data_IF_875141982645
#
_entry.id   IF_875141982645
#
_cell.length_a   1.000
_cell.length_b   1.000
_cell.length_c   1.000
_cell.angle_alpha   90.00
_cell.angle_beta   90.00
_cell.angle_gamma   90.00
#
_symmetry.space_group_name_H-M   'P 1'
#
loop_
_entity.id
_entity.type
_entity.pdbx_description
1 polymer ?
#
# COMPACT_ATOMS: atom_id res chain seq x y z
N UNK A 1 4.63 -15.35 -4.26
CA UNK A 1 3.75 -14.28 -4.40
C UNK A 1 2.30 -14.25 -3.73
N UNK A 2 1.82 -13.00 -3.05
CA UNK A 2 0.73 -12.40 -2.43
C UNK A 2 -0.40 -12.03 -3.68
N UNK A 3 -1.58 -11.86 -2.99
CA UNK A 3 -2.43 -11.77 -4.07
C UNK A 3 -3.52 -10.80 -3.54
N UNK A 4 -4.13 -9.88 -4.18
CA UNK A 4 -5.27 -8.83 -3.30
C UNK A 4 -6.21 -8.51 -2.93
N UNK A 5 -6.91 -10.28 -3.40
CA UNK A 5 -7.94 -10.82 -3.32
C UNK A 5 -7.78 -11.31 -1.16
N UNK A 6 -9.00 -10.89 -0.51
CA UNK A 6 -8.74 -11.18 0.35
C UNK A 6 -10.04 -12.21 0.82
N UNK A 7 -10.49 -13.10 -0.11
CA UNK A 7 -11.61 -14.04 -0.18
C UNK A 7 -11.56 -14.35 -1.74
N UNK A 8 -10.46 -15.86 -1.85
CA UNK A 8 -10.11 -16.75 -2.71
C UNK A 8 -11.49 -17.72 -2.66
N UNK A 9 -11.80 -18.52 -1.32
CA UNK A 9 -12.84 -19.77 -1.77
C UNK A 9 -13.68 -19.95 -2.55
N UNK A 10 -14.27 -18.39 -3.14
CA UNK A 10 -15.33 -17.90 -3.25
C UNK A 10 -15.24 -18.02 -4.93
N UNK A 11 -14.23 -17.46 -5.28
CA UNK A 11 -13.39 -17.57 -7.02
C UNK A 11 -12.24 -18.89 -7.28
N UNK A 12 -13.40 -19.83 -7.86
CA UNK A 12 -12.21 -21.03 -7.78
C UNK A 12 -11.96 -20.61 -10.01
N UNK A 13 -10.81 -21.28 -10.00
CA UNK A 13 -10.17 -21.59 -11.34
C UNK A 13 -11.39 -22.16 -12.49
N UNK A 14 -11.32 -21.43 -13.25
CA UNK A 14 -12.59 -21.16 -14.24
C UNK A 14 -11.63 -21.36 -15.80
N UNK A 15 -12.03 -21.98 -16.59
CA UNK A 15 -11.80 -22.15 -18.05
C UNK A 15 -12.54 -21.94 -18.92
N UNK A 16 -12.82 -20.60 -19.72
CA UNK A 16 -13.60 -20.34 -20.41
C UNK A 16 -12.99 -19.67 -21.77
N UNK A 17 -13.59 -19.83 -22.59
CA UNK A 17 -12.50 -19.38 -24.16
C UNK A 17 -11.22 -19.78 -24.50
N UNK A 18 -10.83 -20.39 -23.99
CA UNK A 18 -9.23 -20.79 -24.57
C UNK A 18 -8.55 -20.06 -23.00
N UNK A 19 -9.13 -19.05 -21.95
CA UNK A 19 -8.76 -18.43 -21.05
C UNK A 19 -8.84 -18.89 -19.67
N UNK A 20 -7.78 -18.61 -18.82
CA UNK A 20 -8.06 -19.02 -17.55
C UNK A 20 -8.28 -17.88 -16.48
N UNK A 21 -9.42 -18.20 -15.32
CA UNK A 21 -9.23 -16.63 -14.79
C UNK A 21 -8.99 -17.55 -13.25
N UNK A 22 -8.98 -16.73 -12.30
CA UNK A 22 -8.88 -16.46 -11.00
C UNK A 22 -8.33 -15.55 -10.64
N UNK A 23 -8.17 -15.37 -8.84
CA UNK A 23 -7.28 -14.80 -7.84
C UNK A 23 -6.08 -14.94 -8.31
N UNK A 24 -5.38 -13.70 -8.92
CA UNK A 24 -3.63 -13.99 -8.57
C UNK A 24 -3.21 -14.54 -10.51
N UNK A 25 -4.07 -15.13 -10.98
CA UNK A 25 -3.95 -15.67 -12.17
C UNK A 25 -2.44 -15.15 -12.98
N UNK A 26 -3.04 -13.87 -13.43
CA UNK A 26 -2.43 -12.96 -14.35
C UNK A 26 -1.11 -12.08 -13.30
N UNK A 27 -1.75 -11.80 -12.47
CA UNK A 27 -0.63 -11.08 -11.44
C UNK A 27 -0.66 -11.83 -10.52
N UNK A 28 0.66 -12.45 -9.76
CA UNK A 28 1.47 -12.67 -10.75
C UNK A 28 2.09 -13.92 -11.19
N UNK A 29 0.85 -14.85 -11.16
CA UNK A 29 1.46 -16.56 -11.19
C UNK A 29 1.61 -16.77 -12.68
N UNK A 30 0.90 -15.70 -13.62
CA UNK A 30 1.39 -16.20 -15.05
C UNK A 30 2.84 -16.06 -14.78
N UNK A 31 3.35 -14.66 -14.46
CA UNK A 31 4.56 -14.53 -14.35
C UNK A 31 5.81 -15.42 -14.00
N UNK A 32 5.29 -16.13 -12.60
CA UNK A 32 6.19 -16.83 -11.81
C UNK A 32 6.40 -18.26 -13.02
N UNK A 33 5.44 -18.63 -13.35
CA UNK A 33 5.43 -19.90 -14.58
C UNK A 33 6.66 -19.44 -15.42
N UNK A 34 6.33 -18.29 -15.98
CA UNK A 34 7.42 -17.77 -16.96
C UNK A 34 8.57 -17.78 -16.32
N UNK A 35 8.79 -17.80 -15.14
CA UNK A 35 10.16 -17.32 -14.83
C UNK A 35 11.02 -19.11 -14.45
N UNK A 36 10.10 -19.89 -14.16
CA UNK A 36 10.17 -20.77 -13.70
C UNK A 36 10.55 -21.81 -15.23
N UNK A 37 9.97 -21.35 -16.55
CA UNK A 37 10.10 -22.28 -17.75
C UNK A 37 11.45 -21.54 -17.88
N UNK A 38 11.82 -20.25 -18.11
CA UNK A 38 13.26 -19.43 -18.30
C UNK A 38 14.29 -19.84 -17.60
N UNK A 39 14.69 -20.23 -16.24
CA UNK A 39 14.91 -21.35 -15.54
C UNK A 39 15.50 -22.54 -15.83
N UNK A 40 14.25 -23.34 -16.32
CA UNK A 40 14.35 -24.39 -16.62
C UNK A 40 15.04 -24.86 -18.24
N UNK A 41 14.59 -23.81 -19.01
CA UNK A 41 15.54 -23.57 -20.29
C UNK A 41 16.66 -23.20 -20.23
N UNK A 42 17.37 -22.69 -19.03
CA UNK A 42 18.95 -22.09 -18.81
C UNK A 42 19.28 -23.19 -18.53
N UNK A 43 18.83 -24.09 -17.23
CA UNK A 43 19.60 -25.66 -17.10
C UNK A 43 19.74 -26.89 -18.18
N UNK A 44 18.22 -27.20 -18.83
CA UNK A 44 18.50 -27.64 -20.01
C UNK A 44 19.50 -27.47 -20.97
N UNK A 45 19.52 -26.26 -21.47
CA UNK A 45 20.65 -25.81 -22.43
C UNK A 45 22.25 -25.51 -21.90
N UNK A 46 22.15 -26.03 -20.41
CA UNK A 46 23.23 -26.22 -19.86
C UNK A 46 24.27 -24.51 -20.35
N UNK A 47 23.32 -23.63 -20.44
CA UNK A 47 24.09 -22.01 -21.04
C UNK A 47 24.91 -21.31 -19.53
N UNK A 48 26.41 -21.35 -20.09
CA UNK A 48 27.31 -20.35 -18.98
C UNK A 48 26.88 -19.51 -18.90
N UNK A 49 26.97 -19.08 -17.62
CA UNK A 49 26.60 -17.81 -17.92
C UNK A 49 27.54 -17.19 -16.67
N UNK A 50 27.99 -15.82 -17.09
CA UNK A 50 28.71 -15.19 -15.90
C UNK A 50 28.86 -15.08 -14.24
N UNK A 51 27.35 -14.75 -14.19
CA UNK A 51 26.88 -15.21 -12.92
C UNK A 51 25.86 -15.87 -12.58
N UNK A 52 25.98 -16.19 -11.36
CA UNK A 52 25.01 -16.96 -10.46
C UNK A 52 23.49 -16.69 -10.74
N UNK A 53 22.31 -17.16 -11.02
CA UNK A 53 21.25 -17.15 -11.00
C UNK A 53 20.19 -17.10 -10.02
N UNK A 54 19.62 -16.50 -8.95
CA UNK A 54 19.07 -16.35 -7.99
C UNK A 54 17.59 -16.18 -8.68
N UNK A 55 16.82 -17.39 -8.47
CA UNK A 55 15.04 -17.47 -8.60
C UNK A 55 14.45 -17.25 -7.50
N UNK A 56 13.29 -16.44 -7.15
CA UNK A 56 12.66 -16.28 -5.86
C UNK A 56 11.32 -16.09 -6.46
N UNK A 57 10.33 -16.78 -6.04
CA UNK A 57 9.16 -16.43 -5.46
C UNK A 57 9.26 -15.38 -4.25
N UNK A 58 8.53 -14.56 -4.49
CA UNK A 58 8.67 -13.57 -3.39
C UNK A 58 7.05 -13.32 -2.91
N UNK A 59 7.25 -12.73 -1.92
CA UNK A 59 6.01 -12.69 -1.02
C UNK A 59 5.87 -10.81 -0.44
N UNK A 60 4.62 -10.60 0.27
CA UNK A 60 4.70 -9.03 0.58
C UNK A 60 4.68 -7.96 -0.73
N UNK A 61 4.47 -8.34 -1.41
CA UNK A 61 4.27 -6.92 -2.39
C UNK A 61 2.99 -6.13 -2.41
N UNK A 62 1.83 -6.96 -2.30
CA UNK A 62 0.70 -6.71 -2.34
C UNK A 62 0.11 -5.68 -0.98
N UNK A 63 -1.10 -5.25 -1.27
CA UNK A 63 -1.43 -4.39 -0.04
C UNK A 63 -0.66 -3.67 0.93
N UNK A 64 -0.46 -4.14 2.09
CA UNK A 64 -0.44 -4.26 3.47
C UNK A 64 1.37 -4.45 3.35
N UNK A 65 1.72 -5.44 2.36
CA UNK A 65 2.89 -6.04 2.43
C UNK A 65 3.71 -5.87 2.75
N UNK A 66 4.32 -3.83 2.44
CA UNK A 66 5.04 -3.29 2.39
C UNK A 66 6.94 -3.91 2.20
N UNK A 67 6.74 -4.68 0.97
CA UNK A 67 7.58 -5.43 0.33
C UNK A 67 8.66 -5.82 1.48
N UNK A 68 8.12 -6.69 2.29
CA UNK A 68 8.95 -7.06 2.93
C UNK A 68 9.56 -8.10 2.56
N UNK A 69 9.07 -9.05 1.61
CA UNK A 69 9.87 -10.19 1.06
C UNK A 69 11.01 -9.84 0.40
N UNK A 70 10.58 -8.54 0.04
CA UNK A 70 12.18 -8.35 -1.29
C UNK A 70 13.43 -7.41 -0.64
N UNK A 71 12.70 -6.80 0.86
CA UNK A 71 13.73 -6.42 2.21
C UNK A 71 14.32 -7.07 2.98
N UNK A 72 13.61 -8.63 2.77
CA UNK A 72 15.06 -9.76 3.83
C UNK A 72 15.55 -10.15 2.30
N UNK A 73 15.04 -10.49 1.08
CA UNK A 73 15.95 -10.62 0.24
C UNK A 73 16.93 -9.78 0.20
N UNK A 74 17.10 -8.48 -0.09
CA UNK A 74 18.06 -7.95 0.33
C UNK A 74 18.91 -7.75 1.69
N UNK A 75 18.52 -8.03 2.62
CA UNK A 75 19.19 -7.88 3.50
C UNK A 75 20.13 -8.94 3.53
N UNK A 76 19.84 -10.25 3.24
CA UNK A 76 20.43 -11.64 3.01
C UNK A 76 21.24 -11.50 1.64
N UNK A 77 20.87 -10.91 0.76
CA UNK A 77 21.94 -11.54 -0.55
C UNK A 77 22.64 -9.61 -1.00
N UNK A 78 21.96 -9.20 -0.89
CA UNK A 78 22.45 -6.99 -1.48
C UNK A 78 23.63 -7.08 -1.68
N UNK A 79 24.36 -7.50 -1.03
CA UNK A 79 25.66 -7.35 -1.23
C UNK A 79 26.64 -7.91 -2.35
N UNK A 80 26.11 -9.38 -2.73
CA UNK A 80 26.09 -10.17 -3.99
C UNK A 80 25.17 -10.01 -5.19
N UNK A 81 24.18 -8.93 -5.41
CA UNK A 81 22.94 -8.87 -6.31
C UNK A 81 24.00 -7.64 -7.33
N UNK A 82 24.10 -7.84 -8.18
CA UNK A 82 24.85 -7.59 -9.56
C UNK A 82 23.73 -7.11 -10.16
N UNK A 83 22.59 -7.35 -10.53
CA UNK A 83 21.42 -7.21 -11.20
C UNK A 83 19.74 -7.82 -10.54
N UNK A 84 18.97 -7.11 -10.37
CA UNK A 84 17.90 -7.56 -10.06
C UNK A 84 16.34 -7.33 -11.01
N UNK A 85 15.98 -8.20 -10.93
CA UNK A 85 14.95 -8.37 -12.30
C UNK A 85 13.17 -8.81 -11.61
N UNK A 86 12.31 -7.52 -11.78
CA UNK A 86 11.06 -8.09 -10.78
C UNK A 86 10.30 -8.45 -12.26
N UNK A 87 9.29 -9.84 -11.82
CA UNK A 87 8.29 -10.01 -12.77
C UNK A 87 7.14 -9.77 -12.45
N UNK A 88 6.38 -8.84 -12.78
CA UNK A 88 5.05 -8.22 -12.48
C UNK A 88 4.26 -7.74 -13.58
N UNK A 89 2.70 -7.45 -13.36
CA UNK A 89 2.14 -7.27 -14.33
C UNK A 89 2.12 -7.53 -15.55
N UNK A 90 1.26 -8.02 -17.14
CA UNK A 90 1.16 -8.41 -18.07
C UNK A 90 1.53 -7.74 -19.13
N UNK A 91 2.32 -6.45 -19.07
CA UNK A 91 2.52 -5.72 -19.98
C UNK A 91 3.93 -5.84 -20.64
N UNK A 92 4.61 -5.84 -21.86
CA UNK A 92 5.46 -5.92 -22.64
C UNK A 92 6.65 -4.52 -22.19
N UNK A 93 6.58 -4.39 -21.20
CA UNK A 93 7.00 -2.95 -20.84
C UNK A 93 8.07 -3.45 -19.77
N UNK A 94 9.35 -2.54 -20.05
CA UNK A 94 10.27 -2.62 -18.78
C UNK A 94 10.20 -1.20 -18.22
N UNK A 95 10.06 -1.23 -16.65
CA UNK A 95 9.97 -0.42 -15.90
C UNK A 95 11.49 0.11 -15.48
N UNK A 96 12.12 0.79 -15.90
CA UNK A 96 13.57 0.97 -14.92
C UNK A 96 13.41 2.43 -13.83
N UNK A 97 11.90 2.77 -13.36
CA UNK A 97 11.92 3.48 -12.16
C UNK A 97 10.94 3.27 -11.45
N UNK A 98 11.22 3.43 -9.88
CA UNK A 98 10.43 2.53 -9.14
C UNK A 98 9.16 4.28 -8.03
N UNK A 99 7.90 4.08 -8.01
CA UNK A 99 7.34 5.06 -7.02
C UNK A 99 7.37 4.85 -5.99
N UNK A 100 7.75 5.31 -5.02
CA UNK A 100 7.95 5.53 -3.34
C UNK A 100 6.50 5.66 -3.22
N UNK A 101 5.90 5.18 -2.12
CA UNK A 101 4.96 5.64 -0.92
C UNK A 101 4.84 5.40 0.58
N UNK A 102 4.50 6.24 0.91
CA UNK A 102 4.33 5.99 2.62
C UNK A 102 2.93 5.94 2.86
N UNK A 103 2.42 4.99 3.72
CA UNK A 103 1.15 4.57 4.14
C UNK A 103 0.83 4.72 5.58
N UNK A 104 0.07 5.26 6.03
CA UNK A 104 -0.29 5.71 7.36
C UNK A 104 -1.81 5.13 7.12
N UNK A 105 -2.06 4.74 9.23
CA UNK A 105 -3.53 4.78 9.61
C UNK A 105 -3.20 5.75 10.53
N UNK A 106 -4.52 6.74 10.37
CA UNK A 106 -4.53 7.51 11.68
C UNK A 106 -5.96 6.98 11.95
N UNK A 107 -5.89 7.41 13.35
CA UNK A 107 -7.48 7.08 14.66
C UNK A 107 -7.50 8.21 15.64
N UNK A 108 -8.79 8.83 15.04
CA UNK A 108 -9.12 9.81 16.00
C UNK A 108 -10.41 9.06 16.78
N UNK A 109 -9.79 9.49 18.72
CA UNK A 109 -10.32 8.82 19.64
C UNK A 109 -10.97 10.24 19.95
N UNK A 110 -12.40 10.37 20.74
CA UNK A 110 -12.93 11.05 21.51
C UNK A 110 -14.03 10.22 22.49
N UNK A 111 -14.44 11.51 23.84
CA UNK A 111 -14.98 11.35 24.54
C UNK A 111 -16.32 10.21 24.32
N UNK A 112 -17.01 10.73 23.40
CA UNK A 112 -18.04 10.13 22.58
C UNK A 112 -19.41 10.51 23.48
N UNK A 113 -20.62 9.67 23.57
CA UNK A 113 -21.63 10.33 23.86
C UNK A 113 -23.56 9.90 23.30
N UNK A 114 -24.27 10.47 23.57
CA UNK A 114 -25.58 10.30 23.45
C UNK A 114 -25.60 11.49 22.48
N UNK A 115 -26.49 11.35 20.82
CA UNK A 115 -26.48 12.54 20.40
C UNK A 115 -26.97 13.66 20.61
N UNK A 116 -28.64 13.40 21.67
CA UNK A 116 -29.02 14.48 22.02
C UNK A 116 -28.97 14.57 23.67
N UNK A 117 -28.26 13.86 24.39
CA UNK A 117 -28.39 14.93 25.77
C UNK A 117 -26.51 15.26 25.76
N UNK A 118 -25.90 14.98 24.74
CA UNK A 118 -24.24 15.59 25.08
C UNK A 118 -24.02 16.40 23.37
N UNK A 119 -25.47 16.69 23.31
CA UNK A 119 -25.56 17.46 21.85
C UNK A 119 -24.05 18.77 21.94
N UNK A 120 -22.85 18.94 20.99
CA UNK A 120 -22.30 19.58 21.14
C UNK A 120 -20.74 19.21 21.59
N UNK A 121 -20.63 17.83 21.91
CA UNK A 121 -19.49 17.35 22.16
C UNK A 121 -18.73 16.46 20.61
N UNK A 122 -17.43 16.68 20.68
CA UNK A 122 -16.58 16.36 19.51
C UNK A 122 -16.84 15.07 19.47
N UNK A 123 -16.86 14.50 18.16
CA UNK A 123 -17.00 13.29 17.36
C UNK A 123 -15.84 13.32 16.36
N UNK A 124 -15.70 11.72 16.98
CA UNK A 124 -14.48 11.39 16.27
C UNK A 124 -14.65 11.61 14.28
N UNK A 125 -15.63 11.20 13.89
CA UNK A 125 -15.82 11.52 12.53
C UNK A 125 -16.01 12.47 11.76
N UNK A 126 -16.51 13.21 12.69
CA UNK A 126 -16.32 14.81 12.41
C UNK A 126 -14.96 15.66 12.04
N UNK A 127 -14.46 15.37 13.48
CA UNK A 127 -13.29 15.52 13.45
C UNK A 127 -11.80 14.71 12.18
N UNK A 128 -12.12 13.49 11.73
CA UNK A 128 -11.69 12.92 10.94
C UNK A 128 -11.69 13.30 9.76
N UNK A 129 -13.07 13.94 9.55
CA UNK A 129 -13.37 14.45 8.33
C UNK A 129 -12.93 15.95 8.38
N UNK A 130 -12.89 16.53 8.82
CA UNK A 130 -12.45 17.61 9.00
C UNK A 130 -10.47 17.53 8.11
N UNK A 131 -10.38 16.40 9.32
CA UNK A 131 -8.60 16.26 8.78
C UNK A 131 -8.20 15.98 7.12
N UNK A 132 -9.66 14.80 6.66
CA UNK A 132 -9.61 15.06 5.10
C UNK A 132 -10.10 15.78 4.42
N UNK A 133 -10.97 16.82 5.07
CA UNK A 133 -11.17 17.97 3.82
C UNK A 133 -9.73 18.39 3.68
N UNK A 134 -8.64 18.27 4.79
CA UNK A 134 -7.54 19.94 4.89
C UNK A 134 -6.71 18.97 3.99
N UNK A 135 -6.28 17.66 4.14
CA UNK A 135 -5.33 16.91 3.43
C UNK A 135 -5.69 16.76 1.69
N UNK A 136 -6.90 16.80 1.34
CA UNK A 136 -7.65 17.33 -0.05
C UNK A 136 -7.13 18.59 -0.12
N UNK A 137 -6.95 19.97 0.34
CA UNK A 137 -6.31 21.06 -0.15
C UNK A 137 -5.17 20.81 -0.01
N UNK A 138 -4.05 20.10 0.04
CA UNK A 138 -2.21 19.77 -0.01
C UNK A 138 -2.18 19.90 -1.61
N UNK A 139 -1.08 21.11 -1.74
CA UNK A 139 -0.29 20.67 -3.48
C UNK A 139 0.28 19.95 -3.24
N UNK A 140 0.28 19.07 -4.10
CA UNK A 140 1.26 18.03 -3.98
C UNK A 140 2.89 18.69 -4.65
N UNK A 141 4.00 18.80 -4.71
CA UNK A 141 4.99 19.04 -5.37
C UNK A 141 5.03 18.61 -6.63
N UNK A 142 5.39 20.13 -7.76
CA UNK A 142 5.41 19.42 -8.89
C UNK A 142 6.44 19.10 -9.73
N UNK A 143 7.53 19.74 -8.99
CA UNK A 143 9.07 18.85 -9.10
C UNK A 143 8.93 17.29 -9.88
N UNK A 144 8.01 16.16 -9.25
CA UNK A 144 8.11 15.05 -9.92
C UNK A 144 6.52 15.08 -9.53
N UNK A 145 6.14 13.47 -10.36
CA UNK A 145 4.27 13.30 -10.17
C UNK A 145 4.14 12.65 -8.65
N UNK A 146 4.04 13.61 -7.94
CA UNK A 146 2.96 13.13 -6.69
C UNK A 146 1.71 13.14 -6.04
N UNK A 147 1.29 12.29 -5.66
CA UNK A 147 0.06 11.73 -5.51
C UNK A 147 -0.30 11.61 -4.11
N UNK A 148 -1.44 11.83 -3.57
CA UNK A 148 -1.97 11.25 -1.96
C UNK A 148 -3.62 10.44 -2.53
N UNK A 149 -4.02 9.69 -1.65
CA UNK A 149 -5.51 9.16 -1.17
C UNK A 149 -5.66 8.91 -0.02
N UNK A 150 -7.11 9.06 -0.17
CA UNK A 150 -7.94 8.57 1.90
C UNK A 150 -8.29 7.30 1.29
N UNK A 151 -7.57 6.26 1.49
CA UNK A 151 -8.18 5.06 0.66
C UNK A 151 -9.40 3.94 1.05
N UNK A 152 -9.62 4.05 2.60
CA UNK A 152 -10.79 3.73 3.54
C UNK A 152 -10.75 4.89 4.44
N UNK A 153 -11.91 4.84 5.02
CA UNK A 153 -12.52 5.32 6.36
C UNK A 153 -13.38 4.61 6.77
N UNK A 154 -13.51 4.24 7.99
CA UNK A 154 -14.88 3.60 9.38
C UNK A 154 -14.58 4.29 10.30
N UNK A 155 -15.72 4.33 11.14
CA UNK A 155 -16.17 4.98 12.03
C UNK A 155 -17.61 5.17 12.97
N UNK A 156 -17.67 4.77 14.34
CA UNK A 156 -19.04 5.43 14.76
C UNK A 156 -19.40 3.85 15.04
N UNK A 157 -20.93 3.73 15.86
CA UNK A 157 -21.51 2.40 15.89
C UNK A 157 -22.95 2.69 15.39
N UNK A 158 -24.09 3.75 16.22
CA UNK A 158 -25.40 3.96 15.94
C UNK A 158 -25.33 4.95 15.53
N UNK A 159 -26.47 5.42 14.49
CA UNK A 159 -27.05 6.56 14.52
C UNK A 159 -27.24 7.81 16.01
N UNK A 160 -27.39 6.94 16.97
CA UNK A 160 -27.85 8.11 18.38
C UNK A 160 -27.18 8.21 18.80
N UNK A 161 -25.45 7.60 18.59
CA UNK A 161 -24.17 8.10 19.37
C UNK A 161 -23.15 8.88 18.51
N UNK A 162 -22.76 10.05 19.73
CA UNK A 162 -21.91 10.50 19.04
C UNK A 162 -20.00 9.76 18.88
N UNK A 163 -19.60 9.66 18.13
CA UNK A 163 -18.37 8.65 17.58
C UNK A 163 -17.57 8.96 18.73
N UNK A 164 -17.16 8.06 19.16
CA UNK A 164 -15.63 8.18 20.32
C UNK A 164 -14.29 7.39 19.46
N UNK A 165 -14.57 7.01 18.01
CA UNK A 165 -13.21 6.42 17.01
C UNK A 165 -13.78 6.35 15.54
N UNK A 166 -13.07 6.70 15.10
CA UNK A 166 -12.94 6.97 13.58
C UNK A 166 -11.41 6.50 12.89
N UNK A 167 -11.38 5.81 12.19
CA UNK A 167 -9.99 6.16 11.79
C UNK A 167 -10.13 6.07 9.84
N UNK A 168 -8.83 6.03 9.25
CA UNK A 168 -8.75 6.78 7.63
C UNK A 168 -7.14 5.69 7.23
N UNK A 169 -7.04 5.01 6.18
CA UNK A 169 -5.77 4.52 5.84
C UNK A 169 -5.79 6.14 4.75
N UNK A 170 -4.74 6.07 5.15
CA UNK A 170 -3.99 7.75 4.10
C UNK A 170 -2.44 7.07 3.24
N UNK A 171 -2.59 7.24 1.96
CA UNK A 171 -1.17 7.39 1.37
C UNK A 171 -0.53 8.78 0.78
N UNK A 172 0.66 8.73 0.28
CA UNK A 172 1.18 9.64 0.03
C UNK A 172 2.86 8.80 -1.02
N UNK A 173 2.55 9.40 -2.63
CA UNK A 173 3.43 8.49 -3.36
C UNK A 173 3.95 9.35 -3.84
N UNK A 174 5.49 9.27 -4.85
CA UNK A 174 6.31 9.91 -5.55
C UNK A 174 8.03 9.13 -6.33
N UNK A 175 8.17 9.83 -7.52
CA UNK A 175 9.19 9.43 -8.19
C UNK A 175 10.53 10.15 -7.39
N UNK A 176 10.35 10.84 -6.74
CA UNK A 176 11.20 11.97 -6.24
C UNK A 176 11.31 11.72 -4.62
N UNK A 177 12.42 11.07 -3.65
CA UNK A 177 12.52 11.48 -2.26
C UNK A 177 12.35 12.76 -1.70
N UNK A 178 12.47 13.82 -2.32
CA UNK A 178 12.42 15.16 -1.69
C UNK A 178 10.63 15.24 -1.72
N UNK A 179 10.31 15.28 -2.44
CA UNK A 179 8.68 15.05 -2.77
C UNK A 179 8.14 14.55 -1.46
N UNK A 180 8.28 13.30 -1.62
CA UNK A 180 7.73 12.24 -0.40
C UNK A 180 8.13 13.22 0.85
N UNK A 181 9.05 13.75 1.36
CA UNK A 181 9.30 14.32 2.69
C UNK A 181 8.96 15.43 2.51
N UNK A 182 8.87 16.48 1.72
CA UNK A 182 7.67 17.29 1.82
C UNK A 182 6.48 16.95 1.97
N UNK A 183 5.69 15.82 1.30
CA UNK A 183 4.15 15.21 1.30
C UNK A 183 4.29 15.08 3.10
N UNK A 184 5.16 14.51 3.51
CA UNK A 184 5.10 13.80 5.13
C UNK A 184 4.63 15.15 5.85
N UNK A 185 6.02 16.29 5.85
CA UNK A 185 5.90 17.78 6.69
C UNK A 185 4.32 18.38 6.51
N UNK A 186 4.03 18.17 5.19
CA UNK A 186 2.37 18.61 4.96
C UNK A 186 1.48 17.76 5.60
N UNK A 187 1.02 16.48 5.57
CA UNK A 187 0.79 15.29 6.75
C UNK A 187 0.90 15.83 7.49
N UNK A 188 1.97 15.83 8.38
CA UNK A 188 2.17 15.76 9.93
C UNK A 188 1.95 17.40 10.13
N UNK A 189 2.01 18.35 9.39
CA UNK A 189 1.20 19.80 9.65
C UNK A 189 0.02 19.56 9.70
N UNK A 190 -1.09 19.02 9.04
CA UNK A 190 -2.30 18.80 9.43
C UNK A 190 -2.93 17.90 10.08
N UNK A 191 -2.32 16.78 10.50
CA UNK A 191 -2.88 15.74 11.93
C UNK A 191 -2.45 16.69 12.95
N UNK A 192 -1.78 17.72 13.30
CA UNK A 192 -1.03 18.75 14.22
C UNK A 192 -1.78 19.36 14.62
N UNK A 193 -2.84 20.16 13.35
CA UNK A 193 -3.76 21.14 13.58
C UNK A 193 -5.19 20.68 14.01
N UNK A 194 -5.22 19.58 14.07
CA UNK A 194 -6.69 19.03 14.23
C UNK A 194 -6.30 17.86 15.79
N UNK A 195 -4.96 17.89 16.36
CA UNK A 195 -4.95 17.15 17.37
C UNK A 195 -5.46 18.20 18.39
N UNK A 196 -5.95 18.19 19.94
CA UNK A 196 -6.31 18.76 20.34
C UNK A 196 -7.36 19.78 20.31
N UNK A 197 -8.43 19.54 19.59
CA UNK A 197 -9.53 20.14 19.01
C UNK A 197 -10.66 19.42 19.25
N UNK A 198 -10.57 18.26 20.54
CA UNK A 198 -11.78 17.96 21.13
C UNK A 198 -12.07 16.48 20.55
N UNK A 199 -10.64 15.94 20.46
CA UNK A 199 -9.85 14.46 19.91
C UNK A 199 -8.69 14.41 20.28
N UNK A 200 -8.31 13.12 20.29
CA UNK A 200 -6.69 12.69 19.92
C UNK A 200 -6.63 12.05 18.73
N UNK A 201 -5.69 12.68 18.04
CA UNK A 201 -5.47 11.93 17.17
C UNK A 201 -3.68 10.82 17.06
N UNK A 202 -3.79 9.38 17.00
CA UNK A 202 -2.84 8.59 16.43
C UNK A 202 -2.58 8.46 15.20
N UNK A 203 -1.19 8.58 15.14
CA UNK A 203 -0.87 8.02 13.26
C UNK A 203 0.07 6.77 13.53
N UNK A 204 -0.14 5.76 12.65
CA UNK A 204 0.65 4.50 12.66
C UNK A 204 1.31 4.56 11.41
N UNK A 205 2.08 3.75 11.24
CA UNK A 205 3.07 4.52 10.09
C UNK A 205 2.91 2.82 9.58
N UNK A 206 2.48 2.33 8.38
CA UNK A 206 1.85 1.38 8.03
C UNK A 206 3.05 0.76 7.38
N UNK A 207 3.95 1.62 6.23
CA UNK A 207 4.91 0.95 5.75
C UNK A 207 5.36 2.59 4.44
N UNK A 208 6.57 1.59 4.38
CA UNK A 208 7.24 2.96 3.36
C UNK A 208 8.25 1.60 2.71
N UNK A 209 7.94 2.15 1.04
CA UNK A 209 8.11 1.78 -0.22
C UNK A 209 9.14 2.68 -0.43
#
# INVERSE_FOLDING_TARGET
>A
TDIVFPDVENLPLREEGGKLFAPGIGDDTANLVNLLMAAKYLIQKQTALEYGVLVVANACEEGLGNLDGTKALFAKYGTRIQGFYSFDIYTPLCCSSAVGSYRYKITCKTPGGHSYANFGDPSAIQLLCGLVNELYQIQPPVRSRTTYNVGRIEGGTTVNSIAQQASMLYEFRSTAQDCLEEMEEKFRRAVAHWNGRGGDFEVELLGIR
#
